data_IF_805395655838
#
_entry.id   IF_805395655838
#
_cell.length_a   1.000
_cell.length_b   1.000
_cell.length_c   1.000
_cell.angle_alpha   90.00
_cell.angle_beta   90.00
_cell.angle_gamma   90.00
#
_symmetry.space_group_name_H-M   'P 1'
#
loop_
_entity.id
_entity.type
_entity.pdbx_description
1 polymer ?
#
# COMPACT_ATOMS: atom_id res chain seq x y z
N UNK A 1 -21.51 13.71 -9.43
CA UNK A 1 -20.50 12.70 -10.39
C UNK A 1 -20.30 11.27 -9.13
N UNK A 2 -19.93 10.37 -9.39
CA UNK A 2 -19.72 9.64 -8.37
C UNK A 2 -17.78 9.49 -8.22
N UNK A 3 -17.65 9.39 -7.07
CA UNK A 3 -16.18 9.72 -6.82
C UNK A 3 -15.25 8.57 -7.38
N UNK A 4 -14.51 8.48 -7.85
CA UNK A 4 -14.21 7.36 -8.35
C UNK A 4 -12.18 7.57 -7.77
N UNK A 5 -11.86 6.80 -6.75
CA UNK A 5 -10.42 6.90 -6.29
C UNK A 5 -10.22 6.08 -7.17
N UNK A 6 -8.79 5.89 -7.33
CA UNK A 6 -7.50 5.25 -8.22
C UNK A 6 -6.55 4.88 -7.01
N UNK A 7 -5.54 3.51 -6.63
CA UNK A 7 -5.18 3.00 -6.06
C UNK A 7 -3.99 2.29 -6.93
N UNK A 8 -2.53 2.63 -7.34
CA UNK A 8 -1.48 2.04 -7.85
C UNK A 8 -1.02 1.19 -6.69
N UNK A 9 -0.87 -0.42 -7.52
CA UNK A 9 -0.80 -1.55 -6.79
C UNK A 9 0.59 -1.66 -6.93
N UNK A 10 1.91 -2.52 -6.84
CA UNK A 10 2.72 -2.89 -7.16
C UNK A 10 3.03 -4.51 -6.81
N UNK A 11 3.06 -5.14 -8.13
CA UNK A 11 3.09 -6.60 -8.11
C UNK A 11 4.31 -6.72 -8.28
N UNK A 12 5.17 -7.18 -7.29
CA UNK A 12 6.60 -7.90 -7.16
C UNK A 12 6.56 -9.88 -7.26
N UNK A 13 6.89 -9.84 -8.46
CA UNK A 13 7.39 -10.97 -8.89
C UNK A 13 8.29 -11.21 -9.65
N UNK A 14 9.15 -12.78 -9.29
CA UNK A 14 10.19 -12.86 -10.12
C UNK A 14 9.88 -14.29 -11.39
N UNK A 15 8.35 -14.16 -11.25
CA UNK A 15 7.93 -15.22 -12.05
C UNK A 15 6.91 -14.52 -13.37
N UNK A 16 6.93 -13.70 -14.14
CA UNK A 16 6.32 -12.96 -14.52
C UNK A 16 5.23 -13.77 -15.32
N UNK A 17 5.25 -14.68 -15.66
CA UNK A 17 3.98 -16.09 -16.07
C UNK A 17 3.05 -16.30 -15.17
N UNK A 18 3.20 -16.00 -13.84
CA UNK A 18 2.19 -16.01 -12.89
C UNK A 18 1.27 -15.02 -12.72
N UNK A 19 1.66 -13.39 -13.22
CA UNK A 19 1.26 -12.32 -13.44
C UNK A 19 0.23 -12.96 -14.65
N UNK A 20 0.82 -13.05 -15.51
CA UNK A 20 0.07 -13.36 -16.69
C UNK A 20 -1.03 -14.88 -16.34
N UNK A 21 -0.62 -15.31 -16.18
CA UNK A 21 -2.18 -16.52 -15.73
C UNK A 21 -3.55 -16.50 -14.60
N UNK A 22 -2.93 -15.46 -13.82
CA UNK A 22 -3.62 -14.76 -12.84
C UNK A 22 -4.25 -13.37 -13.12
N UNK A 23 -3.88 -12.78 -14.19
CA UNK A 23 -4.51 -11.44 -14.54
C UNK A 23 -5.69 -11.37 -14.90
N UNK A 24 -6.01 -11.76 -16.02
CA UNK A 24 -7.29 -11.97 -16.52
C UNK A 24 -8.68 -12.46 -15.46
N UNK A 25 -8.12 -13.33 -14.70
CA UNK A 25 -9.19 -14.01 -13.61
C UNK A 25 -8.91 -13.02 -12.29
N UNK A 26 -8.50 -12.25 -11.67
CA UNK A 26 -7.94 -12.06 -10.62
C UNK A 26 -7.95 -10.53 -10.46
N UNK A 27 -6.73 -9.77 -11.37
CA UNK A 27 -6.65 -8.35 -11.46
C UNK A 27 -7.18 -7.34 -12.35
N UNK A 28 -8.07 -8.25 -13.21
CA UNK A 28 -8.99 -7.91 -14.37
C UNK A 28 -8.49 -7.41 -15.82
N UNK A 29 -9.66 -7.09 -16.33
CA UNK A 29 -9.61 -7.46 -18.10
C UNK A 29 -8.54 -5.99 -18.28
N UNK A 30 -7.76 -6.18 -19.36
CA UNK A 30 -6.77 -5.27 -19.81
C UNK A 30 -7.21 -4.43 -20.63
N UNK A 31 -6.41 -3.03 -20.71
CA UNK A 31 -7.25 -1.64 -21.51
C UNK A 31 -6.79 -2.50 -22.89
N UNK A 32 -7.91 -1.68 -23.87
CA UNK A 32 -7.67 -2.30 -25.37
C UNK A 32 -6.12 -2.61 -25.85
N UNK A 33 -6.50 -3.72 -26.55
CA UNK A 33 -5.00 -4.48 -27.42
C UNK A 33 -4.24 -3.38 -28.24
N UNK A 34 -4.40 -2.34 -28.30
CA UNK A 34 -3.76 -0.74 -28.65
C UNK A 34 -3.10 -0.57 -27.88
N UNK A 35 -3.19 -0.83 -26.56
CA UNK A 35 -1.87 -0.30 -25.70
C UNK A 35 -1.05 -1.17 -25.60
N UNK A 36 0.28 -0.95 -26.60
CA UNK A 36 1.66 -1.80 -26.75
C UNK A 36 1.96 -1.63 -25.17
N UNK A 37 2.09 -2.87 -24.84
CA UNK A 37 3.11 -3.12 -23.33
C UNK A 37 4.37 -2.78 -23.87
N UNK A 38 4.42 -1.85 -22.75
CA UNK A 38 5.91 -1.43 -22.54
C UNK A 38 6.52 -2.48 -21.97
N UNK A 39 7.88 -2.87 -22.86
CA UNK A 39 8.72 -3.29 -22.73
C UNK A 39 9.45 -3.44 -21.42
N UNK A 40 9.33 -4.26 -20.25
CA UNK A 40 9.60 -4.23 -18.16
C UNK A 40 8.41 -3.74 -18.14
N UNK A 41 7.44 -3.27 -18.62
CA UNK A 41 6.11 -2.88 -17.61
C UNK A 41 4.77 -2.97 -17.73
N UNK A 42 3.87 -3.99 -17.12
CA UNK A 42 2.73 -4.43 -17.85
C UNK A 42 1.64 -4.01 -16.42
N UNK A 43 0.16 -3.88 -16.74
CA UNK A 43 -1.11 -3.22 -15.61
C UNK A 43 -1.99 -3.86 -15.99
N UNK A 44 -2.76 -4.32 -15.02
CA UNK A 44 -4.14 -4.06 -15.42
C UNK A 44 -4.70 -3.24 -14.51
N UNK A 45 -6.61 -3.55 -14.72
CA UNK A 45 -7.40 -2.67 -13.49
C UNK A 45 -8.27 -3.54 -13.30
N UNK A 46 -8.85 -3.23 -11.70
CA UNK A 46 -9.89 -3.78 -11.63
C UNK A 46 -10.82 -2.59 -10.62
N UNK A 47 -11.84 -3.14 -10.70
CA UNK A 47 -12.47 -2.50 -10.06
C UNK A 47 -13.73 -3.08 -8.56
N UNK A 48 -13.71 -2.08 -7.95
CA UNK A 48 -13.96 -3.14 -6.21
C UNK A 48 -15.30 -2.13 -5.94
N UNK A 49 -16.02 -2.53 -5.25
CA UNK A 49 -16.85 -2.14 -4.03
C UNK A 49 -16.59 -2.12 -2.76
N UNK A 50 -16.27 -0.99 -1.95
CA UNK A 50 -15.61 -0.69 -0.67
C UNK A 50 -16.72 -0.34 -0.32
N UNK A 51 -17.80 -0.88 0.82
CA UNK A 51 -18.75 -0.28 1.43
C UNK A 51 -19.96 0.40 0.17
N UNK A 52 -19.92 1.85 0.68
CA UNK A 52 -20.84 2.83 -0.46
C UNK A 52 -19.75 3.20 -1.84
N UNK A 53 -18.28 3.03 -1.61
CA UNK A 53 -17.46 3.42 -2.55
C UNK A 53 -17.08 2.33 -3.70
N UNK A 54 -17.23 3.09 -5.02
CA UNK A 54 -16.46 2.73 -5.91
C UNK A 54 -15.09 2.83 -6.32
N UNK A 55 -14.43 1.69 -6.09
CA UNK A 55 -12.71 2.32 -6.87
C UNK A 55 -12.03 1.64 -7.67
N UNK A 56 -10.91 1.72 -8.20
CA UNK A 56 -10.09 1.32 -9.29
C UNK A 56 -8.53 1.68 -8.51
N UNK A 57 -8.49 0.21 -8.78
CA UNK A 57 -6.92 -0.63 -8.70
C UNK A 57 -6.58 -1.01 -10.15
N UNK A 58 -5.15 -0.54 -9.93
CA UNK A 58 -4.40 -0.56 -11.28
C UNK A 58 -3.00 -1.31 -10.61
N UNK A 59 -3.05 -2.61 -11.07
CA UNK A 59 -1.69 -3.18 -10.70
C UNK A 59 -0.99 -3.48 -11.41
N UNK A 60 0.62 -2.75 -11.03
CA UNK A 60 1.79 -3.04 -12.12
C UNK A 60 2.12 -3.71 -11.96
N UNK A 61 2.64 -5.05 -12.79
CA UNK A 61 3.58 -6.26 -12.68
C UNK A 61 4.92 -5.46 -13.63
N UNK A 62 5.88 -5.82 -13.08
CA UNK A 62 7.33 -4.99 -13.65
C UNK A 62 8.33 -5.82 -13.91
N UNK A 63 9.26 -6.22 -14.45
CA UNK A 63 9.87 -7.05 -14.97
C UNK A 63 11.27 -6.89 -14.06
N UNK A 64 11.13 -8.11 -13.64
CA UNK A 64 12.23 -7.97 -12.27
C UNK A 64 13.85 -8.30 -12.88
N UNK A 65 14.08 -8.36 -13.91
CA UNK A 65 15.69 -8.38 -14.69
C UNK A 65 16.46 -7.50 -14.64
N UNK A 66 17.74 -7.13 -14.11
CA UNK A 66 18.14 -6.03 -13.65
C UNK A 66 18.08 -4.78 -14.83
N UNK A 67 18.18 -4.97 -15.71
CA UNK A 67 18.39 -4.04 -17.29
C UNK A 67 17.06 -3.15 -16.91
N UNK A 68 15.66 -3.62 -16.47
CA UNK A 68 14.90 -2.46 -15.73
C UNK A 68 14.52 -2.26 -14.53
N UNK A 69 15.84 -1.91 -13.88
CA UNK A 69 15.91 -1.24 -12.39
C UNK A 69 15.42 0.07 -12.82
N UNK A 70 15.51 0.68 -13.52
CA UNK A 70 14.91 2.60 -13.74
C UNK A 70 13.35 2.57 -14.04
N UNK A 71 13.31 1.39 -15.12
CA UNK A 71 11.88 1.15 -15.35
C UNK A 71 11.00 0.95 -13.73
N UNK A 72 11.31 0.28 -13.19
CA UNK A 72 11.07 -0.12 -12.13
C UNK A 72 10.69 0.79 -10.82
N UNK A 73 11.69 1.46 -10.76
CA UNK A 73 11.64 2.72 -9.56
C UNK A 73 10.88 3.52 -9.93
N UNK A 74 10.84 4.00 -11.67
CA UNK A 74 9.59 5.34 -11.79
C UNK A 74 8.32 4.67 -11.93
N UNK A 75 7.92 3.42 -11.98
CA UNK A 75 6.38 2.91 -11.33
C UNK A 75 6.16 1.96 -10.45
N UNK A 76 7.20 1.76 -9.39
CA UNK A 76 7.00 1.68 -8.41
C UNK A 76 6.59 2.52 -7.01
N UNK A 77 7.17 4.13 -7.68
CA UNK A 77 6.90 5.13 -7.02
C UNK A 77 5.35 5.37 -6.86
N UNK A 78 5.39 6.10 -5.60
CA UNK A 78 3.42 6.02 -5.52
C UNK A 78 2.60 5.03 -5.24
N UNK A 79 3.05 4.00 -5.61
CA UNK A 79 2.13 3.20 -5.15
C UNK A 79 2.11 2.64 -4.02
N UNK A 80 0.54 2.33 -3.61
CA UNK A 80 -0.43 2.20 -1.95
C UNK A 80 -0.19 0.83 -1.58
N UNK A 81 0.06 -0.14 -2.38
CA UNK A 81 0.02 -1.37 -1.92
C UNK A 81 0.96 -2.41 -2.52
N UNK A 82 1.32 -3.18 -2.23
CA UNK A 82 1.97 -4.25 -2.82
C UNK A 82 1.16 -5.71 -2.36
N UNK A 83 1.78 -6.37 -4.07
CA UNK A 83 1.37 -7.79 -3.96
C UNK A 83 2.16 -8.06 -4.14
N UNK A 84 2.81 -9.87 -3.70
CA UNK A 84 3.68 -10.35 -3.94
C UNK A 84 3.71 -11.49 -4.56
N UNK A 85 3.58 -12.66 -5.69
CA UNK A 85 3.49 -13.47 -6.38
C UNK A 85 4.39 -14.20 -6.41
N UNK A 86 4.62 -15.54 -5.48
CA UNK A 86 5.59 -16.20 -5.45
C UNK A 86 5.22 -17.89 -5.80
N UNK A 87 5.66 -18.10 -6.42
CA UNK A 87 5.90 -19.53 -7.07
C UNK A 87 6.73 -20.45 -5.95
N UNK A 88 6.14 -21.44 -5.15
CA UNK A 88 6.86 -22.16 -4.37
C UNK A 88 7.46 -23.26 -4.79
N UNK A 89 7.41 -23.50 -5.78
CA UNK A 89 7.96 -24.42 -6.72
C UNK A 89 9.74 -24.27 -6.86
N UNK A 90 9.73 -22.62 -7.05
CA UNK A 90 11.12 -21.94 -7.83
C UNK A 90 12.08 -21.97 -6.07
N UNK A 91 13.19 -22.38 -5.77
CA UNK A 91 14.13 -22.43 -4.79
C UNK A 91 14.38 -20.95 -4.15
N UNK A 92 14.70 -19.91 -5.09
CA UNK A 92 14.91 -18.69 -5.10
C UNK A 92 13.53 -17.77 -4.73
N UNK A 93 12.11 -18.08 -5.23
CA UNK A 93 11.52 -17.15 -4.98
C UNK A 93 11.33 -16.06 -4.03
N UNK A 94 11.24 -16.38 -2.85
CA UNK A 94 11.74 -15.21 -1.85
C UNK A 94 12.69 -14.34 -1.55
N UNK A 95 14.03 -14.76 -1.99
CA UNK A 95 14.98 -14.32 -2.12
C UNK A 95 14.62 -13.37 -3.11
N UNK A 96 14.30 -13.29 -4.45
CA UNK A 96 14.31 -12.70 -5.33
C UNK A 96 12.88 -11.69 -5.56
N UNK A 97 12.26 -11.68 -4.63
CA UNK A 97 11.34 -11.00 -3.79
C UNK A 97 11.54 -9.97 -3.09
N UNK A 98 12.64 -10.72 -2.05
CA UNK A 98 13.33 -9.67 -1.04
C UNK A 98 14.28 -8.06 -1.70
N UNK A 99 14.68 -8.71 -2.93
CA UNK A 99 15.12 -7.84 -3.69
C UNK A 99 14.54 -6.58 -4.38
N UNK A 100 13.18 -7.35 -4.96
CA UNK A 100 12.20 -6.30 -5.00
C UNK A 100 11.53 -5.64 -4.22
N UNK A 101 11.38 -6.29 -2.67
CA UNK A 101 11.00 -5.07 -1.95
C UNK A 101 12.06 -4.45 -1.59
N UNK A 102 13.05 -4.79 -1.35
CA UNK A 102 14.10 -3.41 -1.07
C UNK A 102 14.00 -2.21 -2.11
N UNK A 103 14.26 -2.89 -2.97
CA UNK A 103 13.81 -1.27 -4.63
C UNK A 103 12.44 -0.71 -4.20
N UNK A 104 11.39 -1.42 -3.79
CA UNK A 104 10.15 -0.84 -3.56
C UNK A 104 10.55 0.45 -2.42
N UNK A 105 10.99 -0.37 -1.20
CA UNK A 105 11.04 0.62 -0.17
C UNK A 105 12.14 1.91 -0.45
N UNK A 106 13.53 1.24 -1.19
CA UNK A 106 14.14 2.73 -1.59
C UNK A 106 13.21 3.51 -2.41
N UNK A 107 12.30 3.40 -2.91
CA UNK A 107 11.60 4.80 -3.94
C UNK A 107 10.41 5.02 -3.22
N UNK A 108 9.97 4.36 -2.24
CA UNK A 108 8.88 4.49 -1.54
C UNK A 108 9.34 5.03 0.15
N UNK A 109 8.77 6.16 0.52
CA UNK A 109 9.11 6.47 2.12
C UNK A 109 8.43 5.33 2.75
N UNK A 110 7.83 5.04 2.56
CA UNK A 110 6.95 4.45 3.72
C UNK A 110 6.15 2.23 3.24
N UNK A 111 6.17 1.56 4.25
CA UNK A 111 5.89 0.33 4.11
C UNK A 111 4.46 0.31 3.51
N UNK A 112 3.80 -0.06 2.42
CA UNK A 112 2.41 -0.08 2.03
C UNK A 112 1.94 -1.54 2.46
N UNK A 113 0.60 -1.62 2.66
CA UNK A 113 -0.10 -2.99 2.69
C UNK A 113 0.24 -3.86 1.62
N UNK A 114 0.77 -4.96 2.56
CA UNK A 114 1.07 -6.36 1.32
C UNK A 114 0.78 -7.45 1.45
N UNK A 115 0.11 -8.32 0.57
CA UNK A 115 -0.60 -9.28 0.56
C UNK A 115 0.03 -10.62 -0.15
N UNK A 116 0.82 -11.94 0.51
CA UNK A 116 1.24 -12.32 -0.61
C UNK A 116 0.23 -13.78 -0.71
N UNK A 117 0.77 -13.57 -2.64
CA UNK A 117 -0.42 -14.54 -3.40
C UNK A 117 0.75 -15.74 -3.61
N UNK A 118 0.32 -17.17 -3.55
CA UNK A 118 1.32 -18.02 -3.63
C UNK A 118 0.68 -18.81 -4.81
N UNK A 119 0.96 -19.84 -5.84
CA UNK A 119 0.19 -20.75 -6.63
C UNK A 119 0.68 -22.37 -5.76
N UNK A 120 -1.19 -22.59 -6.11
CA UNK A 120 -1.07 -23.84 -5.05
C UNK A 120 -0.13 -25.07 -5.59
N UNK A 121 0.82 -25.48 -4.41
CA UNK A 121 1.55 -26.60 -5.08
C UNK A 121 0.66 -28.15 -4.70
N UNK A 122 -0.43 -28.62 -5.39
CA UNK A 122 -1.37 -29.53 -5.60
C UNK A 122 -2.37 -29.30 -4.25
N UNK A 123 -2.73 -30.13 -3.16
CA UNK A 123 -3.66 -29.55 -2.36
C UNK A 123 -3.38 -28.95 -0.76
N UNK A 124 -1.88 -28.72 -0.47
CA UNK A 124 -1.41 -28.31 0.54
C UNK A 124 -1.27 -26.65 0.16
N UNK A 125 -1.27 -25.73 1.28
CA UNK A 125 -1.26 -24.65 1.61
C UNK A 125 1.04 -24.88 1.71
N UNK A 126 1.28 -23.62 0.95
CA UNK A 126 2.48 -23.72 0.67
C UNK A 126 3.56 -23.26 2.15
N UNK A 127 4.20 -23.93 3.06
CA UNK A 127 4.47 -23.79 3.72
C UNK A 127 5.31 -22.78 3.83
N UNK A 128 6.22 -22.66 3.14
CA UNK A 128 7.32 -21.92 2.50
C UNK A 128 6.76 -20.35 2.08
N UNK A 129 5.56 -20.32 1.49
CA UNK A 129 5.11 -18.58 1.39
C UNK A 129 4.29 -18.47 2.47
N UNK A 130 3.61 -19.64 3.46
CA UNK A 130 3.21 -18.88 4.35
C UNK A 130 4.28 -18.51 5.53
N UNK A 131 5.36 -19.28 5.53
CA UNK A 131 6.54 -18.70 6.64
C UNK A 131 7.26 -17.38 5.87
N UNK A 132 6.91 -17.23 4.87
CA UNK A 132 7.89 -15.48 4.07
C UNK A 132 6.52 -14.83 4.42
N UNK A 133 5.45 -15.14 4.62
CA UNK A 133 4.49 -14.12 4.94
C UNK A 133 4.46 -13.19 6.51
N UNK A 134 4.90 -14.47 7.36
CA UNK A 134 5.20 -14.08 8.35
C UNK A 134 6.05 -13.58 8.82
N UNK A 135 7.26 -13.46 8.41
CA UNK A 135 8.43 -13.33 8.15
C UNK A 135 8.34 -11.27 7.92
N UNK A 136 7.92 -11.21 6.92
CA UNK A 136 7.38 -9.87 6.51
C UNK A 136 6.05 -9.22 7.30
N UNK A 137 5.35 -9.98 7.76
CA UNK A 137 4.87 -9.45 8.75
C UNK A 137 5.32 -8.87 10.33
N UNK A 138 6.04 -9.80 10.39
CA UNK A 138 6.86 -8.92 11.77
C UNK A 138 7.92 -8.05 11.26
N UNK A 139 8.52 -8.04 9.93
CA UNK A 139 9.06 -7.18 9.68
C UNK A 139 8.52 -5.80 9.23
N UNK A 140 7.51 -5.35 8.64
CA UNK A 140 6.74 -4.20 8.56
C UNK A 140 5.74 -4.13 9.73
N UNK A 141 5.29 -4.86 10.66
CA UNK A 141 4.46 -4.56 11.54
C UNK A 141 2.91 -4.74 11.20
N UNK A 142 2.35 -4.74 10.06
CA UNK A 142 1.53 -5.06 8.96
C UNK A 142 1.21 -6.82 9.09
N UNK A 143 -0.32 -6.57 9.59
CA UNK A 143 -0.98 -8.36 9.11
C UNK A 143 -0.74 -8.26 7.78
N UNK A 144 0.08 -9.39 7.13
CA UNK A 144 0.49 -9.76 6.02
C UNK A 144 -0.28 -11.15 5.49
N UNK A 145 -1.38 -10.92 4.76
CA UNK A 145 -2.37 -11.78 4.42
C UNK A 145 -1.59 -13.29 3.79
N UNK A 146 -1.82 -14.17 3.82
CA UNK A 146 -1.29 -15.20 3.00
C UNK A 146 -2.58 -16.15 1.69
N UNK A 147 -2.52 -15.96 0.57
CA UNK A 147 -3.54 -16.86 0.00
C UNK A 147 -2.67 -17.89 -0.80
N UNK A 148 -3.38 -19.11 -1.00
CA UNK A 148 -2.77 -20.45 -2.14
C UNK A 148 -3.70 -19.97 -3.11
N UNK A 149 -3.51 -20.17 -4.17
CA UNK A 149 -4.07 -19.56 -5.49
C UNK A 149 -4.17 -20.46 -6.28
N UNK A 150 -5.81 -20.40 -6.82
CA UNK A 150 -5.66 -21.70 -7.67
C UNK A 150 -6.32 -20.46 -9.20
N UNK A 151 -5.78 -20.59 -10.71
CA UNK A 151 -5.66 -19.88 -11.94
C UNK A 151 -7.65 -19.25 -11.74
N UNK A 152 -8.95 -19.95 -11.03
CA UNK A 152 -9.96 -19.33 -10.63
C UNK A 152 -10.78 -19.34 -9.05
N UNK A 153 -9.69 -18.93 -8.40
CA UNK A 153 -10.54 -18.72 -7.11
C UNK A 153 -10.91 -17.22 -7.04
N UNK A 154 -12.72 -17.97 -6.50
CA UNK A 154 -13.34 -16.63 -5.91
C UNK A 154 -12.46 -16.17 -4.95
N UNK A 155 -12.14 -16.80 -3.73
CA UNK A 155 -11.82 -16.95 -2.73
C UNK A 155 -10.87 -15.40 -3.19
N UNK A 156 -9.77 -15.57 -4.32
CA UNK A 156 -9.03 -14.06 -4.29
C UNK A 156 -9.59 -12.90 -4.88
N UNK A 157 -10.74 -12.88 -5.13
CA UNK A 157 -11.45 -11.80 -5.11
C UNK A 157 -11.73 -11.15 -3.69
N UNK A 158 -12.27 -11.63 -3.10
CA UNK A 158 -12.91 -11.55 -1.73
C UNK A 158 -11.89 -10.96 -0.72
N UNK A 159 -10.56 -12.06 -1.27
CA UNK A 159 -9.30 -11.21 -0.06
C UNK A 159 -8.92 -10.20 -0.88
N UNK A 160 -8.55 -10.04 -1.85
CA UNK A 160 -8.49 -8.93 -3.00
C UNK A 160 -9.24 -7.77 -2.63
N UNK A 161 -10.96 -7.89 -2.27
CA UNK A 161 -11.53 -6.59 -1.96
C UNK A 161 -10.69 -6.34 0.36
N UNK A 162 -10.62 -7.31 0.78
CA UNK A 162 -10.13 -7.33 2.04
C UNK A 162 -8.60 -6.53 2.36
N UNK A 163 -8.17 -6.92 1.67
CA UNK A 163 -6.59 -6.07 0.98
C UNK A 163 -6.48 -4.43 0.47
N UNK A 164 -7.76 -4.23 -0.58
CA UNK A 164 -8.17 -2.95 -0.64
C UNK A 164 -8.53 -2.00 -0.18
N UNK A 165 -9.33 -2.51 1.13
CA UNK A 165 -9.80 -1.97 2.23
C UNK A 165 -8.37 -1.45 3.08
N UNK A 166 -7.63 -2.38 3.48
CA UNK A 166 -6.50 -2.26 4.49
C UNK A 166 -5.35 -0.96 3.28
N UNK A 167 -5.20 -0.80 2.00
CA UNK A 167 -4.39 -0.05 1.22
C UNK A 167 -5.32 1.24 1.18
N UNK A 168 -6.83 1.32 1.43
CA UNK A 168 -7.34 2.56 1.31
C UNK A 168 -7.44 3.49 2.60
N UNK A 169 -7.57 2.44 3.90
CA UNK A 169 -7.32 3.13 5.25
C UNK A 169 -5.80 3.32 5.45
N UNK A 170 -4.83 2.74 4.93
CA UNK A 170 -3.48 3.23 4.80
C UNK A 170 -3.31 4.22 4.12
N UNK A 171 -3.98 4.55 3.34
CA UNK A 171 -3.45 5.56 2.38
C UNK A 171 -4.22 7.22 3.05
N UNK A 172 -4.92 6.84 3.32
CA UNK A 172 -5.74 8.10 4.35
C UNK A 172 -4.81 8.46 5.82
N UNK A 173 -4.42 7.83 6.01
CA UNK A 173 -3.37 7.56 7.20
C UNK A 173 -1.89 8.39 6.62
N UNK A 174 -1.57 7.52 5.83
CA UNK A 174 -0.08 8.25 5.17
C UNK A 174 0.31 9.50 5.00
N UNK A 175 -1.26 9.68 4.49
CA UNK A 175 -1.09 10.93 3.94
C UNK A 175 -1.52 12.50 5.04
N UNK A 176 -1.87 11.79 6.24
CA UNK A 176 -2.14 12.62 7.60
C UNK A 176 -0.73 12.83 7.81
N UNK A 177 -0.23 11.71 7.89
CA UNK A 177 1.38 11.72 8.41
C UNK A 177 2.20 12.09 7.94
N UNK A 178 2.40 12.04 6.26
CA UNK A 178 3.16 13.14 5.59
C UNK A 178 2.60 14.40 5.87
N UNK A 179 1.08 15.25 6.05
CA UNK A 179 0.77 16.36 6.24
C UNK A 179 1.34 16.89 7.98
N UNK A 180 1.35 15.98 8.90
CA UNK A 180 2.10 16.47 10.11
C UNK A 180 3.19 16.65 10.11
N UNK A 181 3.94 15.68 9.56
CA UNK A 181 5.50 15.57 9.20
C UNK A 181 5.52 17.62 8.40
N UNK A 182 5.22 18.00 7.36
CA UNK A 182 5.40 19.16 6.89
C UNK A 182 5.12 20.08 8.05
N UNK A 183 4.04 19.87 8.65
CA UNK A 183 3.56 20.93 9.59
C UNK A 183 4.32 21.10 10.80
N UNK A 184 4.68 19.91 11.06
CA UNK A 184 5.55 20.49 12.63
C UNK A 184 6.50 20.19 12.59
N UNK A 185 7.26 20.14 11.33
CA UNK A 185 8.52 20.15 10.53
C UNK A 185 9.94 19.42 11.36
N UNK A 186 9.07 18.00 11.90
CA UNK A 186 9.42 17.09 12.83
C UNK A 186 10.76 17.07 12.75
N UNK A 187 11.69 17.78 12.13
CA UNK A 187 13.56 17.92 12.23
C UNK A 187 13.62 18.95 12.75
N UNK A 188 12.83 20.32 12.85
CA UNK A 188 13.39 21.59 13.19
C UNK A 188 12.05 21.52 14.89
N UNK A 189 13.46 21.51 15.50
CA UNK A 189 13.07 21.07 17.17
C UNK A 189 12.38 22.66 17.69
N UNK A 190 10.36 22.65 18.32
CA UNK A 190 10.27 23.71 19.16
C UNK A 190 8.75 23.29 19.30
N UNK A 191 8.53 23.35 20.22
CA UNK A 191 7.05 22.92 21.00
C UNK A 191 6.32 23.96 20.45
N UNK A 192 6.00 23.08 19.84
CA UNK A 192 4.53 23.92 18.96
C UNK A 192 3.09 23.43 19.40
N UNK A 193 2.42 23.93 19.61
CA UNK A 193 1.25 23.76 19.73
C UNK A 193 0.32 24.07 18.44
N UNK A 194 -0.39 22.97 17.71
CA UNK A 194 -1.12 23.35 16.85
C UNK A 194 -2.55 22.79 17.02
N UNK A 195 -3.07 23.60 16.65
CA UNK A 195 -5.02 23.27 16.31
C UNK A 195 -5.25 22.34 15.41
N UNK A 196 -5.89 21.29 15.97
CA UNK A 196 -6.19 20.14 14.44
C UNK A 196 -7.21 20.55 13.67
N UNK A 197 -7.86 22.03 13.93
CA UNK A 197 -8.50 22.10 12.61
C UNK A 197 -8.16 23.21 11.47
N UNK A 198 -6.69 23.80 12.14
CA UNK A 198 -5.84 24.01 11.08
C UNK A 198 -5.10 23.37 10.53
N UNK A 199 -4.59 21.96 10.86
CA UNK A 199 -4.35 21.22 10.20
C UNK A 199 -5.25 20.66 9.13
N UNK A 200 -6.48 20.26 9.51
CA UNK A 200 -7.77 19.73 8.90
C UNK A 200 -7.76 20.78 7.90
N UNK A 201 -8.21 22.01 8.16
CA UNK A 201 -8.24 22.77 7.10
C UNK A 201 -7.58 22.85 5.90
N UNK A 202 -6.23 22.77 6.23
CA UNK A 202 -5.07 22.94 5.35
C UNK A 202 -5.10 21.56 4.43
N UNK A 203 -5.07 20.30 5.42
CA UNK A 203 -5.08 19.25 4.74
C UNK A 203 -6.44 19.08 3.85
N UNK A 204 -7.36 19.64 3.68
CA UNK A 204 -8.91 20.14 2.92
C UNK A 204 -8.66 20.84 1.93
N UNK A 205 -7.60 21.96 1.75
CA UNK A 205 -6.91 22.72 0.74
C UNK A 205 -5.42 21.68 0.03
N UNK A 206 -5.16 20.58 0.67
CA UNK A 206 -4.10 19.95 -0.07
C UNK A 206 -5.01 19.25 -0.93
N UNK A 207 -6.04 18.99 -0.49
CA UNK A 207 -6.95 17.61 -0.83
C UNK A 207 -7.58 17.91 -1.87
N UNK A 208 -8.53 19.46 -1.79
CA UNK A 208 -9.45 19.31 -2.35
C UNK A 208 -9.46 19.30 -3.70
N UNK A 209 -8.32 18.77 -4.56
CA UNK A 209 -8.09 18.41 -5.98
C UNK A 209 -8.36 16.57 -6.02
N UNK A 210 -7.98 16.11 -4.94
CA UNK A 210 -7.88 14.53 -5.09
C UNK A 210 -8.83 13.48 -4.33
N UNK A 211 -8.80 13.64 -3.67
CA UNK A 211 -9.60 12.52 -2.39
C UNK A 211 -10.30 12.93 -0.94
N UNK A 212 -10.34 14.12 -0.47
CA UNK A 212 -11.09 14.23 0.61
C UNK A 212 -12.13 15.07 0.63
N UNK A 213 -12.74 15.23 -0.40
CA UNK A 213 -14.16 15.45 -0.51
C UNK A 213 -14.71 14.45 0.35
N UNK A 214 -14.65 13.60 0.71
CA UNK A 214 -15.89 12.13 1.22
C UNK A 214 -15.42 11.55 2.65
N UNK A 215 -14.11 12.42 3.20
CA UNK A 215 -13.91 12.35 4.73
C UNK A 215 -14.64 13.46 5.12
N UNK A 216 -15.99 13.29 6.20
CA UNK A 216 -16.21 14.77 6.30
C UNK A 216 -15.17 15.09 7.76
N UNK A 217 -15.47 16.66 8.48
CA UNK A 217 -14.59 16.95 9.26
C UNK A 217 -13.88 15.92 10.38
N UNK A 218 -15.29 15.83 10.53
CA UNK A 218 -14.95 14.91 11.90
C UNK A 218 -13.97 13.23 12.16
N UNK A 219 -14.31 12.75 10.66
CA UNK A 219 -13.70 11.40 10.49
C UNK A 219 -12.11 12.03 10.47
N UNK A 220 -12.51 13.18 9.63
CA UNK A 220 -10.68 13.50 9.01
C UNK A 220 -10.08 14.35 10.47
N UNK A 221 -10.64 14.66 11.77
CA UNK A 221 -9.88 15.22 12.80
C UNK A 221 -9.97 14.20 13.70
N UNK A 222 -10.48 13.15 14.17
CA UNK A 222 -10.64 11.94 14.13
C UNK A 222 -9.00 10.79 13.84
N UNK A 223 -8.71 10.95 12.73
CA UNK A 223 -7.76 10.41 11.90
C UNK A 223 -6.48 11.14 12.08
N UNK A 224 -6.59 12.60 12.04
CA UNK A 224 -5.69 13.39 12.83
C UNK A 224 -4.94 13.53 13.86
N UNK A 225 -6.22 13.23 14.83
CA UNK A 225 -5.55 12.64 15.99
C UNK A 225 -4.87 10.98 16.71
N UNK A 226 -5.72 10.23 15.96
CA UNK A 226 -5.26 9.34 16.00
C UNK A 226 -3.68 9.06 15.13
N UNK A 227 -3.34 9.62 13.80
CA UNK A 227 -2.08 9.80 13.51
C UNK A 227 -1.51 10.00 14.24
N UNK A 228 -1.55 11.20 14.78
CA UNK A 228 -0.60 11.75 16.05
C UNK A 228 -0.31 11.15 17.16
N UNK A 229 -0.91 10.15 17.89
CA UNK A 229 -0.87 9.67 18.89
C UNK A 229 -0.39 8.45 18.39
N UNK A 230 -0.64 8.06 17.46
CA UNK A 230 0.16 6.79 16.74
C UNK A 230 1.96 7.01 16.69
N UNK A 231 2.61 8.39 16.55
CA UNK A 231 3.70 9.11 16.35
C UNK A 231 3.94 9.44 17.59
N UNK A 232 3.19 8.94 18.59
CA UNK A 232 3.64 9.45 20.47
C UNK A 232 3.60 11.60 20.08
N UNK A 233 2.62 12.02 19.63
CA UNK A 233 2.11 13.27 19.75
C UNK A 233 1.03 13.68 21.11
N UNK A 234 0.90 14.00 21.92
CA UNK A 234 -0.71 14.54 22.71
C UNK A 234 -1.08 14.77 22.50
N UNK A 235 -2.22 14.39 22.02
CA UNK A 235 -3.34 15.12 21.56
C UNK A 235 -4.31 15.50 22.82
N UNK A 236 -4.61 16.74 23.22
CA UNK A 236 -5.25 16.63 24.33
C UNK A 236 -6.90 17.01 23.95
N UNK A 237 -7.56 15.87 24.78
CA UNK A 237 -9.08 15.90 23.81
C UNK A 237 -10.17 16.86 23.82
N UNK A 238 -9.65 17.75 24.57
CA UNK A 238 -10.42 18.77 25.29
C UNK A 238 -10.19 20.07 24.58
N UNK A 239 -9.01 20.37 23.62
CA UNK A 239 -8.82 21.59 23.37
C UNK A 239 -8.66 21.50 21.50
N UNK A 240 -8.76 20.69 21.03
CA UNK A 240 -8.64 20.29 19.38
C UNK A 240 -6.78 20.80 19.43
N UNK A 241 -6.11 20.90 20.39
CA UNK A 241 -5.01 20.94 19.83
C UNK A 241 -3.75 19.50 20.09
N UNK A 242 -2.94 19.62 19.80
CA UNK A 242 -1.74 18.48 19.20
C UNK A 242 -0.43 18.53 19.83
N UNK A 243 0.15 18.66 21.13
CA UNK A 243 1.08 19.03 21.48
C UNK A 243 2.32 17.87 21.41
N UNK A 244 3.45 18.46 20.75
CA UNK A 244 4.56 17.75 20.64
C UNK A 244 4.92 17.71 21.73
N UNK A 245 5.45 16.46 22.38
CA UNK A 245 6.30 16.19 23.64
C UNK A 245 6.95 14.67 22.89
N UNK A 246 8.26 14.91 22.31
CA UNK A 246 9.31 14.04 21.97
C UNK A 246 9.34 13.21 23.21
N UNK A 247 9.17 11.89 23.25
CA UNK A 247 10.27 10.66 23.98
C UNK A 247 10.80 9.79 22.40
N UNK A 248 11.48 10.08 21.99
CA UNK A 248 11.96 9.86 20.60
C UNK A 248 12.11 8.24 20.95
N UNK A 249 11.25 7.02 20.41
CA UNK A 249 11.48 6.02 20.05
C UNK A 249 13.07 5.28 19.41
N UNK A 250 13.72 5.24 19.74
CA UNK A 250 15.04 5.18 19.15
C UNK A 250 14.85 4.17 17.85
N UNK A 251 15.57 4.81 16.59
CA UNK A 251 15.70 4.39 16.03
C UNK A 251 15.87 2.95 15.34
N UNK A 252 15.17 1.97 14.87
CA UNK A 252 15.68 0.62 14.90
C UNK A 252 16.60 0.30 14.57
N UNK A 253 17.46 1.00 12.92
CA UNK A 253 18.38 1.07 12.44
C UNK A 253 19.51 1.70 12.45
N UNK A 254 19.59 2.47 13.69
CA UNK A 254 20.89 3.48 14.37
C UNK A 254 21.21 2.00 15.72
#
# INVERSE_FOLDING_TARGET
MTDRHFFKIAILTHDESLYENLKDGIFGIDFEKSYTQTRGAAFAFSHFTLGDQRVTAQFWCLDATPQFTMVRHLYLKGSSGIIILINPRKKRATELTDRLLREFISVNRYPAPIIVLSMKDGKAISKKSLAYATELERWSGFEVPHLDMDEKSESAEFELGKFMEKVKNWRAKNVVFQTLKLYFDIDSISNQTRSVERITSQLRKIYTNTYYQLIDDSQLMALVKQSAEEEGFTVIENSNEINYSRNLKSDPFS
#
